data_IF_959938233204
#
_entry.id   IF_959938233204
#
_cell.length_a   1.000
_cell.length_b   1.000
_cell.length_c   1.000
_cell.angle_alpha   90.00
_cell.angle_beta   90.00
_cell.angle_gamma   90.00
#
_symmetry.space_group_name_H-M   'P 1'
#
loop_
_entity.id
_entity.type
_entity.pdbx_description
1 polymer ?
#
# COMPACT_ATOMS: atom_id res chain seq x y z
N UNK A 1 -9.92 7.16 12.93
CA UNK A 1 -9.75 8.52 12.21
C UNK A 1 -8.37 7.95 11.45
N UNK A 2 -8.88 8.54 10.22
CA UNK A 2 -7.84 8.11 9.18
C UNK A 2 -6.75 8.65 9.55
N UNK A 3 -5.60 8.38 9.07
CA UNK A 3 -4.31 8.41 8.37
C UNK A 3 -4.42 9.45 6.68
N UNK A 4 -3.84 10.75 6.84
CA UNK A 4 -4.35 11.13 5.90
C UNK A 4 -2.81 12.19 5.39
N UNK A 5 -2.18 11.88 4.52
CA UNK A 5 -0.36 12.08 4.30
C UNK A 5 -1.06 13.55 3.49
N UNK A 6 -0.47 14.26 3.81
CA UNK A 6 -0.63 16.26 3.06
C UNK A 6 -0.37 16.36 1.84
N UNK A 7 1.01 15.80 1.95
CA UNK A 7 1.96 15.76 0.43
C UNK A 7 2.90 14.59 0.12
N UNK A 8 2.20 13.31 -0.28
CA UNK A 8 2.23 11.94 -0.54
C UNK A 8 2.82 11.96 -2.00
N UNK A 9 2.55 13.14 -2.90
CA UNK A 9 3.44 12.99 -4.35
C UNK A 9 4.56 13.58 -4.20
N UNK A 10 5.01 14.21 -3.27
CA UNK A 10 6.54 14.46 -3.39
C UNK A 10 7.40 13.83 -2.64
N UNK A 11 7.17 12.71 -2.40
CA UNK A 11 8.17 11.11 -2.29
C UNK A 11 7.98 10.44 -4.22
N UNK A 12 7.43 10.81 -5.01
CA UNK A 12 7.45 10.60 -6.09
C UNK A 12 9.17 10.12 -6.57
N UNK A 13 9.38 8.89 -6.72
CA UNK A 13 10.98 8.90 -7.37
C UNK A 13 11.60 8.40 -6.06
N UNK A 14 11.33 8.72 -5.15
CA UNK A 14 12.21 8.37 -3.87
C UNK A 14 11.98 7.22 -3.18
N UNK A 15 13.04 6.55 -2.78
CA UNK A 15 12.55 5.08 -1.98
C UNK A 15 12.98 6.04 -0.49
N UNK A 16 11.58 5.24 0.22
CA UNK A 16 11.69 6.48 1.90
C UNK A 16 11.89 5.01 2.29
N UNK A 17 12.90 5.78 3.99
CA UNK A 17 13.23 4.80 4.72
C UNK A 17 14.06 3.58 4.20
N UNK A 18 13.00 2.35 4.50
CA UNK A 18 13.52 0.63 4.27
C UNK A 18 13.51 0.60 2.48
N UNK A 19 12.58 1.10 1.93
CA UNK A 19 12.30 0.79 0.58
C UNK A 19 11.17 0.10 0.71
N UNK A 20 10.59 -0.25 1.99
CA UNK A 20 8.92 -0.85 1.93
C UNK A 20 8.08 0.17 1.98
N UNK A 21 6.73 -0.54 1.37
CA UNK A 21 5.12 0.15 1.50
C UNK A 21 4.96 0.72 2.40
N UNK A 22 4.91 -0.37 3.67
CA UNK A 22 4.90 0.46 4.70
C UNK A 22 5.53 1.33 5.42
N UNK A 23 7.35 1.30 5.69
CA UNK A 23 7.90 2.15 5.61
C UNK A 23 7.34 4.10 5.29
N UNK A 24 7.35 3.75 3.61
CA UNK A 24 6.67 5.26 2.85
C UNK A 24 5.09 5.59 3.34
N UNK A 25 4.28 4.92 3.94
CA UNK A 25 3.05 5.17 4.11
C UNK A 25 3.00 6.06 5.79
N UNK A 26 3.84 4.94 6.86
CA UNK A 26 4.43 5.82 7.77
C UNK A 26 4.73 7.03 7.99
N UNK A 27 6.07 7.28 7.01
CA UNK A 27 6.55 8.41 7.07
C UNK A 27 5.74 9.82 6.32
N UNK A 28 4.79 9.47 5.09
CA UNK A 28 4.01 10.20 4.41
C UNK A 28 2.67 10.38 5.32
N UNK A 29 1.95 9.96 6.43
CA UNK A 29 0.73 9.80 6.82
C UNK A 29 1.05 10.42 8.06
N UNK A 30 2.15 10.26 8.77
CA UNK A 30 2.67 10.10 10.40
C UNK A 30 2.08 8.74 11.28
N UNK A 31 2.59 7.60 10.51
CA UNK A 31 1.36 6.76 11.26
C UNK A 31 1.71 5.91 12.65
N UNK A 32 1.43 5.30 12.99
CA UNK A 32 1.74 4.45 13.99
C UNK A 32 2.59 3.48 14.09
N UNK A 33 3.25 2.63 14.17
CA UNK A 33 3.41 1.12 14.23
C UNK A 33 2.46 0.26 13.79
N UNK A 34 2.91 -0.59 13.07
CA UNK A 34 1.56 -1.55 12.28
C UNK A 34 0.99 -2.22 13.33
N UNK A 35 1.58 -2.46 14.43
CA UNK A 35 1.02 -3.13 15.13
C UNK A 35 -0.22 -2.16 15.84
N UNK A 36 -0.38 -1.11 15.87
CA UNK A 36 -1.66 -0.25 16.23
C UNK A 36 -2.39 -0.10 14.84
N UNK A 37 -2.34 -0.51 13.85
CA UNK A 37 -3.38 -0.18 12.71
C UNK A 37 -4.25 -1.08 13.19
N UNK A 38 -5.69 -0.61 12.64
CA UNK A 38 -6.93 -1.42 12.61
C UNK A 38 -7.26 -0.85 11.53
N UNK A 39 -8.42 -2.23 10.73
CA UNK A 39 -9.22 -2.16 9.71
C UNK A 39 -10.17 -1.59 9.80
N UNK A 40 -9.95 -0.10 9.03
CA UNK A 40 -11.52 0.69 9.06
C UNK A 40 -12.41 0.53 8.05
N UNK A 41 -12.69 1.31 7.13
CA UNK A 41 -13.96 1.34 6.11
C UNK A 41 -12.79 0.70 4.65
N UNK A 42 -13.88 0.15 4.40
CA UNK A 42 -13.71 -0.46 2.69
C UNK A 42 -13.21 0.64 1.60
N UNK A 43 -12.16 0.13 1.25
CA UNK A 43 -12.02 1.71 0.26
C UNK A 43 -12.32 1.46 -0.91
N UNK A 44 -12.94 0.36 -1.68
CA UNK A 44 -13.38 0.15 -2.94
C UNK A 44 -14.91 0.36 -2.59
N UNK A 45 -15.19 1.11 -4.32
CA UNK A 45 -16.77 1.84 -4.15
C UNK A 45 -17.00 2.99 -3.13
N UNK A 46 -16.00 3.18 -2.16
CA UNK A 46 -15.75 4.69 -1.28
C UNK A 46 -15.41 6.04 -1.81
N UNK A 47 -16.34 6.59 -2.57
CA UNK A 47 -15.47 7.87 -2.69
C UNK A 47 -15.59 8.84 -1.71
N UNK A 48 -15.98 8.70 -0.78
CA UNK A 48 -15.77 9.64 0.59
C UNK A 48 -14.09 9.97 0.98
N UNK A 49 -13.28 9.38 0.68
CA UNK A 49 -12.30 8.41 0.98
C UNK A 49 -11.42 9.66 0.49
N UNK A 50 -10.53 10.96 1.42
CA UNK A 50 -9.45 11.34 1.19
C UNK A 50 -8.65 11.45 0.31
N UNK A 51 -7.97 11.76 -0.82
CA UNK A 51 -6.92 11.54 -1.37
C UNK A 51 -5.53 12.10 -0.33
N UNK A 52 -4.58 11.04 0.03
CA UNK A 52 -3.67 10.99 0.93
C UNK A 52 -3.67 9.80 1.92
N UNK A 53 -5.08 9.72 2.05
CA UNK A 53 -5.47 8.65 3.35
C UNK A 53 -4.30 6.92 3.28
N UNK A 54 -4.29 6.77 4.19
CA UNK A 54 -3.54 5.47 4.28
C UNK A 54 -4.41 4.61 4.15
N UNK A 55 -4.08 3.63 3.56
CA UNK A 55 -4.58 2.01 3.16
C UNK A 55 -4.09 1.13 2.75
N UNK A 56 -4.32 -0.24 3.71
CA UNK A 56 -3.61 -1.35 3.60
C UNK A 56 -4.58 -2.61 3.24
N UNK A 57 -3.95 -3.62 2.92
CA UNK A 57 -4.15 -5.02 3.39
C UNK A 57 -4.79 -5.34 5.09
N UNK A 58 -5.63 -5.92 5.56
CA UNK A 58 -5.93 -6.45 6.48
C UNK A 58 -6.46 -7.74 6.73
N UNK A 59 -5.43 -9.05 7.87
CA UNK A 59 -5.72 -10.16 8.12
C UNK A 59 -7.43 -10.48 8.37
N UNK A 60 -7.87 -11.34 8.26
CA UNK A 60 -9.13 -12.04 9.27
C UNK A 60 -9.45 -11.14 10.55
N UNK A 61 -8.56 -11.28 11.05
CA UNK A 61 -8.73 -10.54 12.57
C UNK A 61 -9.05 -9.00 12.54
N UNK A 62 -8.41 -8.42 11.42
CA UNK A 62 -8.81 -6.90 11.31
C UNK A 62 -7.52 -6.14 11.60
N UNK A 63 -5.98 -6.76 11.68
CA UNK A 63 -4.78 -6.29 12.21
C UNK A 63 -4.20 -6.39 10.73
N UNK A 64 -3.32 -5.54 10.93
CA UNK A 64 -1.85 -5.71 9.41
C UNK A 64 -1.21 -6.35 10.18
N UNK A 65 -1.51 -8.24 9.11
CA UNK A 65 -0.45 -9.48 9.34
C UNK A 65 0.65 -9.26 8.52
N UNK A 66 1.67 -8.04 7.75
CA UNK A 66 2.89 -8.04 8.11
C UNK A 66 3.29 -8.87 7.60
N UNK A 67 2.87 -9.43 6.48
CA UNK A 67 3.29 -10.99 5.55
C UNK A 67 4.54 -10.39 4.41
N UNK A 68 5.83 -11.00 4.49
CA UNK A 68 6.46 -10.90 3.29
C UNK A 68 6.57 -11.14 2.15
N UNK A 69 5.30 -12.30 2.33
CA UNK A 69 4.99 -12.90 1.03
C UNK A 69 4.31 -12.48 -0.25
N UNK A 70 3.65 -10.83 0.01
CA UNK A 70 2.95 -10.56 -0.70
C UNK A 70 1.49 -10.29 -0.02
N UNK A 71 0.58 -11.43 0.93
CA UNK A 71 -0.33 -10.81 1.26
C UNK A 71 -0.92 -9.46 2.04
N UNK A 72 0.57 -8.88 2.69
CA UNK A 72 0.04 -7.30 3.36
C UNK A 72 1.05 -6.17 2.23
N UNK A 73 0.29 -5.48 2.09
CA UNK A 73 0.77 -4.09 1.69
C UNK A 73 0.01 -2.93 2.07
N UNK A 74 0.34 -1.82 2.30
CA UNK A 74 -0.10 -0.48 2.72
C UNK A 74 0.23 0.62 1.65
N UNK A 75 -0.21 1.19 1.26
CA UNK A 75 -0.13 2.49 0.55
C UNK A 75 -1.22 3.52 0.52
N UNK A 76 -1.22 4.91 -0.04
CA UNK A 76 -1.31 5.94 0.10
C UNK A 76 -2.45 6.35 -1.13
N UNK A 77 -4.06 6.40 -0.60
CA UNK A 77 -4.72 5.99 -1.77
C UNK A 77 -4.80 7.69 -2.62
N UNK A 78 -5.28 8.21 -3.76
CA UNK A 78 -5.31 9.07 -4.41
C UNK A 78 -6.49 9.05 -5.17
N UNK A 79 -7.35 8.29 -5.77
CA UNK A 79 -8.65 8.15 -5.75
C UNK A 79 -8.99 6.56 -6.25
N UNK A 80 -10.42 6.28 -6.52
CA UNK A 80 -10.43 5.36 -7.48
C UNK A 80 -11.26 5.68 -8.43
N UNK A 81 -11.46 4.30 -9.28
CA UNK A 81 -12.28 4.02 -10.65
C UNK A 81 -12.99 2.91 -11.12
N UNK A 82 -13.37 2.90 -11.96
CA UNK A 82 -14.38 1.42 -12.70
C UNK A 82 -12.93 0.33 -12.39
N UNK A 83 -11.88 1.10 -12.63
CA UNK A 83 -10.79 -0.37 -13.06
C UNK A 83 -10.17 -0.67 -11.72
N UNK A 84 -10.07 0.29 -10.64
CA UNK A 84 -9.09 -0.07 -9.49
C UNK A 84 -8.98 1.74 -8.70
N UNK A 85 -7.93 0.88 -7.43
CA UNK A 85 -7.60 2.37 -6.72
C UNK A 85 -6.22 2.89 -7.62
N UNK A 86 -6.00 3.93 -7.42
CA UNK A 86 -4.98 4.70 -7.43
C UNK A 86 -4.39 4.98 -6.43
N UNK A 87 -3.11 4.64 -6.07
CA UNK A 87 -2.32 4.65 -4.98
C UNK A 87 -0.89 5.04 -5.20
N UNK A 88 -0.09 5.62 -4.63
CA UNK A 88 1.18 5.62 -4.07
C UNK A 88 1.92 4.59 -3.48
N UNK A 89 2.63 3.62 -3.93
CA UNK A 89 3.03 2.69 -2.79
C UNK A 89 4.64 2.78 -3.34
N UNK A 90 5.64 1.97 -2.75
CA UNK A 90 7.00 1.19 -2.90
C UNK A 90 7.02 0.27 -2.08
N UNK A 91 8.11 -0.60 -3.17
CA UNK A 91 7.85 -2.40 -2.89
C UNK A 91 9.58 -2.51 -3.11
N UNK A 92 9.89 -3.38 -2.11
CA UNK A 92 11.79 -4.00 -2.94
C UNK A 92 11.38 -5.19 -3.75
N UNK A 93 11.26 -5.20 -4.82
CA UNK A 93 11.35 -6.51 -5.62
C UNK A 93 12.02 -7.57 -5.25
N UNK A 94 11.78 -8.65 -5.73
CA UNK A 94 12.90 -9.41 -5.24
C UNK A 94 12.25 -10.71 -6.83
N UNK A 95 13.92 -10.58 -7.37
CA UNK A 95 13.67 -11.24 -8.95
C UNK A 95 14.91 -12.09 -8.62
N UNK A 96 14.90 -13.65 -9.75
CA UNK A 96 16.28 -13.78 -10.04
C UNK A 96 16.70 -13.58 -10.75
N UNK A 97 18.50 -13.03 -11.03
CA UNK A 97 19.34 -13.13 -11.58
C UNK A 97 19.27 -14.11 -13.02
N UNK A 98 20.50 -13.73 -14.03
CA UNK A 98 20.24 -15.32 -15.15
C UNK A 98 20.59 -16.70 -14.70
N UNK A 99 21.73 -16.11 -13.46
CA UNK A 99 22.00 -17.30 -12.61
C UNK A 99 21.30 -17.66 -11.49
N UNK A 100 20.50 -17.15 -11.56
CA UNK A 100 19.38 -17.67 -10.01
C UNK A 100 19.61 -16.90 -9.21
N UNK A 101 20.11 -15.95 -8.61
CA UNK A 101 20.63 -15.38 -7.90
C UNK A 101 19.99 -14.42 -7.27
N UNK A 102 19.32 -14.23 -5.82
CA UNK A 102 18.16 -13.04 -5.75
C UNK A 102 18.55 -11.97 -5.31
N UNK A 103 18.49 -11.28 -6.70
CA UNK A 103 18.40 -9.74 -6.88
C UNK A 103 17.43 -8.77 -6.14
N UNK A 104 17.80 -7.82 -5.15
CA UNK A 104 16.61 -7.31 -4.74
C UNK A 104 16.61 -5.45 -5.67
N UNK A 105 15.38 -4.94 -6.13
CA UNK A 105 15.27 -4.40 -6.87
C UNK A 105 14.23 -3.01 -5.98
N UNK A 106 15.09 -1.83 -5.28
CA UNK A 106 14.07 -1.21 -5.09
C UNK A 106 13.03 -0.21 -5.96
N UNK A 107 11.36 -0.21 -5.75
CA UNK A 107 10.35 0.44 -6.40
C UNK A 107 10.44 1.27 -5.59
N UNK A 108 10.77 2.98 -6.03
CA UNK A 108 10.59 3.93 -5.59
C UNK A 108 9.36 3.92 -5.83
N UNK A 109 8.91 5.29 -4.87
CA UNK A 109 7.58 5.60 -4.92
C UNK A 109 7.09 6.12 -5.87
N UNK A 110 6.02 5.49 -6.92
CA UNK A 110 5.08 5.43 -7.88
C UNK A 110 4.06 5.44 -7.67
N UNK A 111 3.21 6.18 -8.42
CA UNK A 111 1.82 5.61 -8.75
C UNK A 111 1.45 4.39 -9.45
N UNK A 112 0.35 3.85 -9.22
CA UNK A 112 -0.26 2.37 -9.40
C UNK A 112 -1.39 2.49 -9.44
N UNK A 113 -2.05 1.58 -10.03
CA UNK A 113 -3.64 1.41 -10.10
C UNK A 113 -3.80 -0.53 -9.79
N UNK A 114 -4.29 -0.64 -8.26
CA UNK A 114 -4.70 -1.25 -7.84
C UNK A 114 -5.71 -1.93 -8.43
N UNK A 115 -5.91 -2.65 -9.57
CA UNK A 115 -7.01 -3.23 -10.07
C UNK A 115 -8.20 -3.92 -9.06
N UNK A 116 -9.46 -3.86 -9.48
CA UNK A 116 -10.65 -4.24 -8.63
C UNK A 116 -10.73 -5.98 -9.34
N UNK A 117 -10.22 -6.25 -9.86
CA UNK A 117 -10.58 -7.06 -10.89
C UNK A 117 -9.54 -8.62 -10.08
N UNK A 118 -9.81 -9.56 -10.31
CA UNK A 118 -9.21 -11.02 -9.31
C UNK A 118 -8.01 -11.07 -9.99
N UNK A 119 -6.82 -10.85 -9.00
CA UNK A 119 -5.25 -10.78 -9.32
C UNK A 119 -5.06 -11.86 -9.12
N UNK A 120 -3.53 -12.71 -9.63
CA UNK A 120 -3.22 -13.60 -9.08
C UNK A 120 -2.12 -13.62 -7.28
N UNK A 121 -2.46 -12.53 -7.36
CA UNK A 121 -1.77 -11.95 -6.09
C UNK A 121 -2.46 -11.29 -4.69
N UNK A 122 -3.16 -11.59 -3.84
CA UNK A 122 -3.99 -10.84 -3.37
C UNK A 122 -3.93 -9.48 -2.64
N UNK A 123 -2.29 -8.97 -2.61
CA UNK A 123 -2.33 -7.63 -2.66
C UNK A 123 -2.69 -6.62 -3.87
N UNK A 124 -2.51 -7.38 -4.94
CA UNK A 124 -3.04 -6.70 -5.97
C UNK A 124 -4.78 -6.98 -6.32
N UNK A 125 -5.55 -7.07 -5.63
CA UNK A 125 -6.91 -7.24 -5.19
C UNK A 125 -7.24 -5.88 -4.46
N UNK A 126 -8.23 -4.80 -5.42
CA UNK A 126 -7.93 -3.79 -5.19
C UNK A 126 -9.54 -3.88 -4.01
N UNK A 127 -10.35 -5.12 -4.26
CA UNK A 127 -11.26 -5.46 -3.40
C UNK A 127 -10.89 -5.57 -1.81
N UNK A 128 -9.16 -5.87 -1.52
CA UNK A 128 -9.16 -6.05 -0.16
C UNK A 128 -8.60 -5.12 0.90
N UNK A 129 -8.48 -4.04 -0.11
CA UNK A 129 -8.09 -2.61 0.73
C UNK A 129 -8.75 -1.65 2.01
N UNK A 130 -8.55 -1.53 3.26
CA UNK A 130 -9.18 -0.73 4.08
C UNK A 130 -8.34 0.80 4.21
N UNK A 131 -9.44 1.54 4.91
CA UNK A 131 -8.51 2.43 5.30
C UNK A 131 -7.73 2.67 7.08
N UNK A 132 -6.52 2.99 6.67
CA UNK A 132 -5.91 2.63 8.01
C UNK A 132 -6.53 3.62 9.37
N UNK A 133 -6.91 2.92 10.32
CA UNK A 133 -7.18 3.92 11.79
C UNK A 133 -6.10 3.24 12.98
#
# INVERSE_FOLDING_TARGET
MAYIAATPRAYIGKSVGSGQCVAFTQKAANMPRTAAWRRGALVKGNTSIAPGTAIATFDADGRYGNHTDGRSHAAIYLGQDANGIQVLDQWMGHSADKRGEKVITPHPVSQRTIRFTQQPRPENVGGNYYVVE
#
